data_IF_956458513103
#
_entry.id   IF_956458513103
#
_cell.length_a   1.000
_cell.length_b   1.000
_cell.length_c   1.000
_cell.angle_alpha   90.00
_cell.angle_beta   90.00
_cell.angle_gamma   90.00
#
_symmetry.space_group_name_H-M   'P 1'
#
loop_
_entity.id
_entity.type
_entity.pdbx_description
1 polymer ?
#
# COMPACT_ATOMS: atom_id res chain seq x y z
N UNK A 1 26.22 33.95 1.78
CA UNK A 1 26.11 32.85 0.56
C UNK A 1 24.41 32.81 0.42
N UNK A 2 23.97 32.83 -0.97
CA UNK A 2 22.72 32.43 -1.24
C UNK A 2 22.77 30.55 -1.37
N UNK A 3 21.53 30.46 -0.62
CA UNK A 3 21.79 29.02 -0.57
C UNK A 3 21.23 28.50 -2.31
N UNK A 4 21.26 27.88 -2.67
CA UNK A 4 20.91 27.52 -4.24
C UNK A 4 19.57 26.18 -4.08
N UNK A 5 19.10 26.76 -4.50
CA UNK A 5 17.38 26.40 -4.55
C UNK A 5 17.50 24.60 -5.05
N UNK A 6 16.87 24.39 -3.98
CA UNK A 6 16.30 22.50 -3.82
C UNK A 6 15.10 22.21 -3.47
N UNK A 7 14.85 21.09 -4.10
CA UNK A 7 13.53 20.07 -3.77
C UNK A 7 13.35 19.22 -2.33
N UNK A 8 12.87 19.02 -1.59
CA UNK A 8 12.60 17.66 -0.56
C UNK A 8 13.49 16.22 -1.37
N UNK A 9 14.30 15.80 -0.51
CA UNK A 9 14.57 14.43 -0.69
C UNK A 9 13.19 13.63 -1.01
N UNK A 10 13.35 13.04 -2.51
CA UNK A 10 12.44 11.78 -2.58
C UNK A 10 11.24 12.44 -3.53
N UNK A 11 11.42 13.88 -3.60
CA UNK A 11 10.57 14.35 -4.32
C UNK A 11 10.99 14.94 -5.45
N UNK A 12 10.09 15.21 -6.59
CA UNK A 12 10.66 15.98 -8.19
C UNK A 12 9.33 16.79 -8.60
N UNK A 13 10.37 17.49 -9.59
CA UNK A 13 9.26 18.17 -10.63
C UNK A 13 8.85 17.66 -12.10
N UNK A 14 7.81 17.98 -12.51
CA UNK A 14 7.66 17.16 -13.60
C UNK A 14 8.08 18.57 -14.78
N UNK A 15 8.37 18.33 -16.04
CA UNK A 15 8.25 19.27 -17.15
C UNK A 15 7.22 19.00 -17.76
N UNK A 16 6.87 20.44 -18.53
CA UNK A 16 5.61 20.53 -19.38
C UNK A 16 5.67 18.75 -20.26
N UNK A 17 6.36 18.29 -20.58
CA UNK A 17 6.47 16.98 -21.42
C UNK A 17 5.97 15.88 -20.44
N UNK A 18 6.89 16.09 -19.48
CA UNK A 18 6.45 14.68 -18.60
C UNK A 18 4.98 14.63 -18.19
N UNK A 19 4.37 16.03 -17.88
CA UNK A 19 3.12 16.40 -17.10
C UNK A 19 2.16 15.72 -18.51
N UNK A 20 2.19 16.41 -20.31
CA UNK A 20 1.42 15.34 -20.71
C UNK A 20 1.71 14.39 -21.07
N UNK A 21 2.86 13.89 -20.77
CA UNK A 21 2.76 11.93 -20.59
C UNK A 21 1.91 11.06 -19.23
N UNK A 22 1.94 12.03 -18.25
CA UNK A 22 1.32 12.03 -16.87
C UNK A 22 -0.03 11.83 -17.37
N UNK A 23 -0.88 13.37 -18.02
CA UNK A 23 -2.29 13.15 -18.06
C UNK A 23 -2.71 12.16 -19.26
N UNK A 24 -1.96 11.91 -20.22
CA UNK A 24 -2.34 10.68 -21.01
C UNK A 24 -2.57 9.17 -20.29
N UNK A 25 -1.41 9.46 -19.03
CA UNK A 25 -1.72 7.82 -18.14
C UNK A 25 -3.24 7.85 -17.30
N UNK A 26 -3.19 9.29 -16.70
CA UNK A 26 -4.01 9.18 -16.17
C UNK A 26 -5.95 8.86 -16.33
N UNK A 27 -5.93 9.87 -18.03
CA UNK A 27 -6.51 10.14 -18.98
C UNK A 27 -7.33 8.70 -19.34
N UNK A 28 -6.16 7.74 -19.56
CA UNK A 28 -6.51 6.51 -20.44
C UNK A 28 -7.23 5.82 -19.31
N UNK A 29 -6.11 5.61 -17.90
CA UNK A 29 -7.06 4.60 -16.77
C UNK A 29 -8.15 5.23 -16.33
N UNK A 30 -8.53 6.31 -15.52
CA UNK A 30 -10.19 6.90 -15.36
C UNK A 30 -10.98 6.40 -16.80
N UNK A 31 -10.51 6.52 -18.24
CA UNK A 31 -11.47 6.09 -19.12
C UNK A 31 -11.95 4.72 -18.59
N UNK A 32 -10.98 3.77 -18.36
CA UNK A 32 -11.17 2.12 -18.26
C UNK A 32 -11.91 2.43 -17.03
N UNK A 33 -11.73 2.83 -16.49
CA UNK A 33 -12.14 2.89 -14.42
C UNK A 33 -14.01 3.79 -14.63
N UNK A 34 -14.63 4.35 -15.21
CA UNK A 34 -15.69 4.97 -15.72
C UNK A 34 -16.94 4.10 -16.66
N UNK A 35 -15.59 3.09 -17.59
CA UNK A 35 -16.26 1.88 -18.25
C UNK A 35 -16.77 0.72 -18.00
N UNK A 36 -16.04 0.44 -16.18
CA UNK A 36 -15.97 -0.72 -15.70
C UNK A 36 -17.32 -0.24 -14.35
N UNK A 37 -18.07 1.08 -14.61
CA UNK A 37 -18.48 1.75 -13.83
C UNK A 37 -18.10 2.59 -12.10
N UNK A 38 -16.94 2.43 -12.19
CA UNK A 38 -16.33 3.19 -11.00
C UNK A 38 -16.33 4.77 -11.08
N UNK A 39 -16.86 4.98 -9.66
CA UNK A 39 -17.11 6.77 -9.71
C UNK A 39 -16.10 7.49 -8.82
N UNK A 40 -15.58 8.29 -9.67
CA UNK A 40 -14.30 9.26 -9.24
C UNK A 40 -15.08 9.61 -7.95
N UNK A 41 -13.89 9.65 -6.62
CA UNK A 41 -13.87 10.49 -5.43
C UNK A 41 -13.05 10.95 -5.18
N UNK A 42 -12.70 11.73 -4.13
CA UNK A 42 -11.28 12.62 -4.05
C UNK A 42 -11.40 12.66 -2.26
N UNK A 43 -10.50 12.67 -1.64
CA UNK A 43 -10.16 12.73 -0.58
C UNK A 43 -9.36 13.92 -0.10
N UNK A 44 -9.36 14.56 1.19
CA UNK A 44 -8.46 15.58 1.20
C UNK A 44 -6.90 14.86 1.75
N UNK A 45 -5.46 15.62 1.20
CA UNK A 45 -4.28 14.94 1.40
C UNK A 45 -3.92 15.24 2.77
N UNK A 46 -4.81 15.70 3.67
CA UNK A 46 -4.01 15.50 5.12
C UNK A 46 -5.35 14.66 5.91
N UNK A 47 -5.36 13.73 6.94
CA UNK A 47 -6.25 13.16 7.38
C UNK A 47 -5.86 13.24 8.96
N UNK A 48 -6.61 13.51 10.14
CA UNK A 48 -6.18 13.46 11.30
C UNK A 48 -5.22 12.26 11.44
N UNK A 49 -4.00 12.36 12.73
CA UNK A 49 -3.39 11.54 12.82
C UNK A 49 -4.22 10.24 13.49
N UNK A 50 -4.77 10.33 14.59
CA UNK A 50 -5.86 9.45 14.93
C UNK A 50 -6.41 8.24 14.07
N UNK A 51 -6.53 8.76 12.53
CA UNK A 51 -7.30 7.69 11.53
C UNK A 51 -6.22 7.42 11.06
N UNK A 52 -5.18 7.86 10.82
CA UNK A 52 -4.26 7.13 10.28
C UNK A 52 -2.93 6.08 11.38
N UNK A 53 -2.82 6.38 12.41
CA UNK A 53 -2.46 5.95 13.38
C UNK A 53 -2.91 4.12 13.58
N UNK A 54 -1.74 2.83 13.47
CA UNK A 54 -2.31 1.56 13.86
C UNK A 54 -3.09 0.97 13.00
N UNK A 55 -3.31 1.74 11.62
CA UNK A 55 -3.62 1.15 10.50
C UNK A 55 -2.89 0.77 9.56
N UNK A 56 -1.33 0.81 9.39
CA UNK A 56 0.05 0.52 8.98
C UNK A 56 1.01 -0.55 9.53
N UNK A 57 0.58 -1.02 10.93
CA UNK A 57 1.16 -1.46 11.63
C UNK A 57 2.71 -0.95 11.78
N UNK A 58 3.36 -1.20 13.10
CA UNK A 58 4.40 -0.54 13.75
C UNK A 58 5.48 -0.02 12.72
N UNK A 59 6.21 -1.08 11.05
CA UNK A 59 6.49 -0.07 10.57
C UNK A 59 6.17 1.18 9.40
N UNK A 60 4.66 0.70 9.31
CA UNK A 60 4.03 2.07 8.43
C UNK A 60 4.08 3.16 9.09
N UNK A 61 3.38 2.94 10.75
CA UNK A 61 3.83 4.41 11.01
C UNK A 61 4.45 5.10 11.16
N UNK A 62 5.74 4.34 11.24
CA UNK A 62 6.92 5.03 11.11
C UNK A 62 7.22 5.82 9.94
N UNK A 63 6.42 5.79 8.78
CA UNK A 63 6.77 6.09 7.63
C UNK A 63 5.70 7.17 7.17
N UNK A 64 4.53 7.59 8.29
CA UNK A 64 3.92 8.49 8.08
C UNK A 64 4.83 9.84 8.31
N UNK A 65 4.24 10.51 7.53
CA UNK A 65 4.67 12.42 7.44
C UNK A 65 3.56 12.66 8.28
N UNK A 66 3.96 13.47 9.60
CA UNK A 66 3.21 14.03 9.88
C UNK A 66 3.74 15.55 10.35
N UNK A 67 2.41 16.37 10.38
CA UNK A 67 2.04 17.63 9.92
C UNK A 67 2.00 18.26 11.26
N UNK A 68 3.02 19.26 11.91
CA UNK A 68 3.19 19.94 13.08
C UNK A 68 2.12 21.08 13.18
N UNK A 69 1.92 21.21 14.43
CA UNK A 69 0.77 22.01 14.75
C UNK A 69 0.77 23.73 14.53
N UNK A 70 0.03 24.60 13.90
CA UNK A 70 0.67 25.54 14.38
C UNK A 70 0.36 26.51 15.36
N UNK A 71 1.14 27.13 14.85
CA UNK A 71 1.07 28.40 16.29
C UNK A 71 1.90 27.91 17.81
N UNK A 72 1.59 28.05 18.92
CA UNK A 72 2.38 27.52 19.76
C UNK A 72 2.21 26.33 20.37
N UNK A 73 2.86 25.37 19.49
CA UNK A 73 2.59 23.70 19.45
C UNK A 73 3.85 23.37 20.74
N UNK A 74 4.09 23.62 21.85
CA UNK A 74 4.45 23.83 22.94
C UNK A 74 3.38 23.87 24.18
N UNK A 75 2.18 24.44 23.62
CA UNK A 75 1.24 24.73 24.45
C UNK A 75 0.21 23.23 24.54
N UNK A 76 0.38 23.17 26.26
CA UNK A 76 -0.44 22.16 27.32
C UNK A 76 0.40 21.24 27.09
N UNK A 77 1.93 21.36 27.15
CA UNK A 77 2.78 20.01 27.69
C UNK A 77 3.03 20.45 28.68
N UNK A 78 3.87 19.22 29.29
CA UNK A 78 4.31 20.03 30.79
C UNK A 78 5.57 20.05 30.39
N UNK A 79 6.70 20.15 31.51
CA UNK A 79 7.87 20.12 31.86
C UNK A 79 8.84 18.82 31.22
N UNK A 80 8.10 17.89 32.53
CA UNK A 80 7.99 16.29 32.24
C UNK A 80 7.74 15.73 30.75
N UNK A 81 7.35 16.38 30.17
CA UNK A 81 7.07 15.16 28.69
C UNK A 81 7.69 15.84 28.07
N UNK A 82 8.52 17.23 27.88
CA UNK A 82 9.58 17.96 27.23
C UNK A 82 11.05 16.77 28.00
N UNK A 83 11.02 17.05 29.06
CA UNK A 83 12.41 16.05 29.04
C UNK A 83 12.09 14.40 29.08
N UNK A 84 11.04 14.02 28.87
CA UNK A 84 11.38 12.43 28.24
C UNK A 84 11.76 12.48 27.43
N UNK A 85 12.14 13.00 25.98
CA UNK A 85 12.34 13.27 24.70
C UNK A 85 11.54 11.83 24.21
N UNK A 86 10.68 11.35 24.42
CA UNK A 86 10.07 10.52 23.77
C UNK A 86 9.35 10.79 22.63
N UNK A 87 9.89 11.07 21.43
CA UNK A 87 9.94 11.18 20.32
C UNK A 87 8.92 10.76 19.84
N UNK A 88 7.79 9.57 20.10
CA UNK A 88 6.51 8.94 19.68
C UNK A 88 5.22 9.96 20.70
N UNK A 89 6.13 9.87 21.48
CA UNK A 89 4.95 10.54 22.85
C UNK A 89 4.54 12.10 22.22
N UNK A 90 5.67 12.42 21.76
CA UNK A 90 5.75 13.64 21.73
C UNK A 90 5.23 14.62 19.95
N UNK A 91 5.14 13.50 19.12
CA UNK A 91 4.87 13.32 18.21
C UNK A 91 3.51 13.58 17.74
N UNK A 92 3.08 12.81 18.76
CA UNK A 92 1.46 13.01 19.16
C UNK A 92 0.97 14.16 19.27
N UNK A 93 1.50 14.65 20.40
CA UNK A 93 1.23 16.38 20.83
C UNK A 93 1.43 17.11 20.13
N UNK A 94 2.56 17.34 19.36
CA UNK A 94 2.93 18.58 18.69
C UNK A 94 2.22 18.10 16.89
N UNK A 95 1.08 17.17 16.58
CA UNK A 95 1.00 16.37 15.42
C UNK A 95 -0.46 16.13 15.39
N UNK A 96 -1.76 16.60 15.30
CA UNK A 96 -2.87 16.30 15.14
C UNK A 96 -3.16 15.79 13.57
N UNK A 97 -2.22 16.16 12.98
CA UNK A 97 -2.29 15.62 11.52
C UNK A 97 -1.34 14.87 10.99
N UNK A 98 -1.74 13.91 9.78
CA UNK A 98 -0.38 13.67 9.10
C UNK A 98 -0.88 13.71 7.46
N UNK A 99 0.23 13.31 6.62
CA UNK A 99 -0.26 13.58 5.28
C UNK A 99 -0.49 11.61 4.95
N UNK A 100 -1.71 11.28 4.15
CA UNK A 100 -2.09 10.12 3.34
C UNK A 100 -0.83 9.47 3.58
N UNK A 101 -0.77 8.29 3.91
CA UNK A 101 0.04 6.89 3.34
C UNK A 101 -0.63 6.19 2.25
N UNK A 102 -1.78 6.25 2.34
CA UNK A 102 -2.42 5.56 0.89
C UNK A 102 -4.08 6.27 0.58
N UNK A 103 -4.72 5.69 0.14
CA UNK A 103 -5.94 6.05 -0.46
C UNK A 103 -7.07 5.06 0.62
N UNK A 104 -6.72 4.07 0.76
CA UNK A 104 -7.54 2.94 1.55
C UNK A 104 -8.12 3.34 2.75
N UNK A 105 -7.10 4.03 3.43
CA UNK A 105 -7.38 4.53 4.95
C UNK A 105 -8.41 5.72 4.41
N UNK A 106 -8.29 6.75 4.01
CA UNK A 106 -9.11 7.95 3.74
C UNK A 106 -10.74 7.04 3.20
N UNK A 107 -10.23 6.74 2.34
CA UNK A 107 -11.66 5.90 1.22
C UNK A 107 -12.60 5.02 2.46
N UNK A 108 -11.59 4.59 3.33
CA UNK A 108 -12.87 3.48 4.42
C UNK A 108 -13.55 4.54 5.71
N UNK A 109 -12.40 5.87 5.81
CA UNK A 109 -13.03 6.91 6.51
C UNK A 109 -14.35 7.66 5.84
N UNK A 110 -14.16 7.61 4.21
CA UNK A 110 -15.42 8.38 3.54
C UNK A 110 -16.50 7.73 3.56
N UNK A 111 -16.04 6.00 3.39
CA UNK A 111 -17.47 5.12 3.17
C UNK A 111 -17.99 5.48 4.69
N UNK A 112 -17.60 5.15 5.77
CA UNK A 112 -18.33 5.76 7.22
C UNK A 112 -18.79 6.93 7.38
N UNK A 113 -18.21 7.90 7.11
CA UNK A 113 -18.78 9.20 7.05
C UNK A 113 -20.33 9.62 6.16
N UNK A 114 -20.03 8.90 4.87
CA UNK A 114 -21.19 9.25 4.12
C UNK A 114 -21.91 7.88 3.95
N UNK A 115 -22.25 6.68 4.83
CA UNK A 115 -23.03 5.96 4.81
C UNK A 115 -24.44 5.63 3.98
N UNK A 116 -24.75 6.95 4.70
CA UNK A 116 -26.45 7.92 4.21
C UNK A 116 -26.55 7.37 2.82
N UNK A 117 -25.53 8.07 2.35
CA UNK A 117 -25.52 9.22 0.84
C UNK A 117 -25.04 7.95 0.10
N UNK A 118 -24.30 6.50 0.16
CA UNK A 118 -23.69 5.56 -0.76
C UNK A 118 -24.56 4.44 -1.42
N UNK A 119 -25.12 4.63 -2.44
CA UNK A 119 -25.67 3.21 -2.51
C UNK A 119 -24.15 1.92 -2.70
N UNK A 120 -24.77 0.82 -2.20
CA UNK A 120 -24.21 -0.49 -2.16
C UNK A 120 -24.56 -1.21 -3.11
N UNK A 121 -23.74 -2.09 -3.38
CA UNK A 121 -22.31 -1.90 -4.00
C UNK A 121 -21.31 -0.96 -4.54
N UNK A 122 -21.04 -0.22 -3.69
CA UNK A 122 -19.82 1.18 -4.01
C UNK A 122 -18.56 0.80 -5.32
N UNK A 123 -18.72 1.00 -5.89
CA UNK A 123 -17.44 1.00 -6.90
C UNK A 123 -17.01 2.87 -6.52
N UNK A 124 -15.74 2.75 -6.36
CA UNK A 124 -14.76 3.70 -6.52
C UNK A 124 -13.89 3.62 -7.41
N UNK A 125 -13.29 4.86 -7.69
CA UNK A 125 -11.65 5.36 -8.29
C UNK A 125 -11.28 6.32 -7.60
N UNK A 126 -9.87 6.72 -7.30
CA UNK A 126 -9.07 7.56 -7.13
C UNK A 126 -7.67 7.90 -8.06
N UNK A 127 -7.54 8.65 -8.21
CA UNK A 127 -5.95 9.32 -8.85
C UNK A 127 -5.60 10.06 -8.21
N UNK A 128 -4.95 9.57 -7.03
CA UNK A 128 -4.39 10.87 -5.92
C UNK A 128 -3.09 10.87 -5.69
N UNK A 129 -2.21 11.69 -5.62
CA UNK A 129 -0.67 11.82 -4.82
C UNK A 129 -1.15 11.47 -3.43
N UNK A 130 0.63 10.53 -3.03
CA UNK A 130 0.30 9.79 -1.17
C UNK A 130 1.48 9.97 -1.28
N UNK A 131 1.56 9.80 0.88
CA UNK A 131 3.22 10.28 0.74
C UNK A 131 4.09 9.42 2.06
N UNK A 132 5.17 8.97 1.67
CA UNK A 132 5.71 7.73 2.58
C UNK A 132 7.17 8.12 2.74
N UNK A 133 7.53 8.20 4.02
CA UNK A 133 8.64 8.50 4.44
C UNK A 133 9.90 7.39 4.36
N UNK A 134 9.67 6.96 3.13
CA UNK A 134 10.62 5.41 2.77
C UNK A 134 12.23 6.43 2.65
N UNK A 135 13.38 5.10 2.11
CA UNK A 135 14.48 5.88 2.13
C UNK A 135 13.93 6.22 0.39
N UNK A 136 14.59 7.11 0.01
CA UNK A 136 14.13 7.18 -1.67
C UNK A 136 15.36 6.13 -1.98
N UNK A 137 15.08 5.26 -3.46
CA UNK A 137 15.90 5.37 -4.22
C UNK A 137 15.27 4.99 -5.80
N UNK A 138 15.79 4.60 -6.69
CA UNK A 138 15.52 4.56 -7.96
C UNK A 138 14.12 3.93 -8.09
N UNK A 139 13.62 4.59 -8.48
CA UNK A 139 11.74 4.38 -8.59
C UNK A 139 10.97 4.12 -7.64
N UNK A 140 11.49 4.97 -6.91
CA UNK A 140 10.66 4.85 -4.74
C UNK A 140 11.27 6.16 -4.53
N UNK A 141 9.87 6.99 -4.73
CA UNK A 141 9.80 8.48 -4.24
C UNK A 141 9.04 8.62 -2.72
N UNK A 142 9.02 9.74 -2.22
CA UNK A 142 8.18 10.41 -0.79
C UNK A 142 7.12 10.09 -1.44
N UNK A 143 6.97 10.60 -2.05
CA UNK A 143 5.62 11.69 -2.58
C UNK A 143 5.70 10.79 -4.22
N UNK A 144 4.04 10.29 -4.88
CA UNK A 144 3.82 9.47 -5.70
C UNK A 144 2.37 9.68 -5.70
N UNK A 145 1.61 9.05 -6.92
CA UNK A 145 0.65 8.82 -7.24
C UNK A 145 0.08 7.40 -6.96
N UNK A 146 -1.10 7.19 -6.56
CA UNK A 146 -1.97 5.61 -6.57
C UNK A 146 -2.84 5.92 -7.13
N UNK A 147 -3.24 4.88 -8.16
CA UNK A 147 -4.57 4.86 -9.11
C UNK A 147 -5.36 3.83 -8.16
N UNK A 148 -6.36 4.03 -7.21
CA UNK A 148 -6.87 3.10 -6.73
C UNK A 148 -8.24 2.80 -7.05
N UNK A 149 -8.75 1.58 -7.26
CA UNK A 149 -9.76 1.07 -7.34
C UNK A 149 -10.65 -0.28 -6.53
N UNK A 150 -12.00 0.38 -5.52
CA UNK A 150 -12.05 -0.34 -4.54
C UNK A 150 -13.98 -0.82 -5.04
N UNK A 151 -14.07 -1.67 -4.52
CA UNK A 151 -15.78 -1.66 -4.67
C UNK A 151 -16.14 -2.25 -3.40
N UNK A 152 -16.96 -1.99 -2.07
CA UNK A 152 -16.96 -2.03 -1.21
C UNK A 152 -18.72 -2.41 -1.20
N UNK A 153 -18.95 -3.13 -0.09
CA UNK A 153 -20.87 -3.71 -0.01
C UNK A 153 -21.29 -4.92 -1.31
N UNK A 154 -20.09 -5.37 -1.46
CA UNK A 154 -20.00 -6.94 -2.42
C UNK A 154 -19.43 -7.96 -1.52
N UNK A 155 -19.72 -9.20 -1.33
CA UNK A 155 -18.98 -10.38 -1.22
C UNK A 155 -18.74 -11.33 -2.25
N UNK A 156 -19.10 -10.89 -4.12
CA UNK A 156 -19.05 -11.54 -4.83
C UNK A 156 -17.41 -11.68 -5.38
N UNK A 157 -16.88 -12.63 -5.87
CA UNK A 157 -15.95 -13.11 -6.45
C UNK A 157 -16.03 -12.54 -7.87
N UNK A 158 -17.09 -12.23 -8.53
CA UNK A 158 -16.86 -11.32 -9.49
C UNK A 158 -16.29 -10.09 -9.85
N UNK A 159 -16.10 -9.43 -8.76
CA UNK A 159 -15.07 -8.29 -8.55
C UNK A 159 -13.64 -8.16 -8.73
N UNK A 160 -13.20 -9.43 -8.51
CA UNK A 160 -11.85 -10.01 -8.37
C UNK A 160 -11.76 -9.85 -9.91
N UNK A 161 -12.69 -10.24 -10.60
CA UNK A 161 -12.82 -10.84 -12.06
C UNK A 161 -12.62 -9.59 -13.09
N UNK A 162 -13.57 -8.91 -12.46
CA UNK A 162 -13.44 -7.47 -12.99
C UNK A 162 -12.47 -6.66 -12.90
N UNK A 163 -11.89 -6.38 -11.40
CA UNK A 163 -10.73 -5.74 -10.87
C UNK A 163 -9.41 -6.29 -12.50
N UNK A 164 -9.23 -7.52 -12.34
CA UNK A 164 -8.43 -8.28 -13.32
C UNK A 164 -8.84 -7.91 -14.97
N UNK A 165 -9.73 -7.70 -15.37
CA UNK A 165 -10.58 -7.85 -16.79
C UNK A 165 -10.21 -6.57 -16.75
N UNK A 166 -10.60 -5.30 -16.26
CA UNK A 166 -10.11 -3.65 -15.70
C UNK A 166 -8.03 -3.64 -15.64
N UNK A 167 -7.82 -4.27 -15.24
CA UNK A 167 -5.83 -4.01 -15.53
C UNK A 167 -5.74 -4.19 -16.91
N UNK A 168 -5.73 -5.34 -17.64
CA UNK A 168 -5.68 -6.41 -18.29
C UNK A 168 -6.27 -4.76 -19.55
N UNK A 169 -7.68 -4.88 -19.81
CA UNK A 169 -8.08 -3.51 -20.43
C UNK A 169 -6.48 -1.88 -20.08
N UNK A 170 -6.47 -1.75 -19.23
CA UNK A 170 -5.75 -0.54 -19.44
C UNK A 170 -4.12 -0.47 -19.58
N UNK A 171 -3.67 -1.93 -19.46
CA UNK A 171 -2.32 -2.30 -20.26
C UNK A 171 -2.77 -2.24 -21.23
N UNK A 172 -3.66 -3.14 -22.05
CA UNK A 172 -3.51 -3.06 -23.42
C UNK A 172 -3.92 -1.90 -24.19
N UNK A 173 -4.43 -0.88 -23.89
CA UNK A 173 -4.67 0.53 -24.53
C UNK A 173 -2.97 1.41 -24.07
N UNK A 174 -2.07 0.57 -23.45
CA UNK A 174 -0.55 1.33 -23.44
C UNK A 174 -0.20 0.27 -24.61
N UNK A 175 -0.52 -0.65 -24.92
CA UNK A 175 0.23 -1.82 -26.17
C UNK A 175 1.15 -2.21 -25.34
N UNK A 176 1.34 -2.04 -23.88
CA UNK A 176 2.28 -3.45 -22.70
C UNK A 176 1.60 -4.55 -22.68
N UNK A 177 2.46 -5.53 -23.12
CA UNK A 177 2.15 -7.11 -22.59
C UNK A 177 2.43 -7.24 -20.95
N UNK A 178 1.25 -7.50 -20.21
CA UNK A 178 1.47 -7.62 -18.98
C UNK A 178 1.38 -8.85 -18.62
N UNK A 179 1.57 -9.96 -17.44
CA UNK A 179 1.33 -11.19 -17.10
C UNK A 179 0.89 -10.42 -15.71
N UNK A 180 -0.45 -11.08 -15.54
CA UNK A 180 -1.06 -10.48 -14.01
C UNK A 180 -1.42 -12.23 -12.79
N UNK A 181 -0.67 -11.88 -11.82
CA UNK A 181 0.05 -13.02 -10.87
C UNK A 181 -1.25 -12.30 -10.10
N UNK A 182 -1.92 -13.87 -9.96
CA UNK A 182 -3.04 -13.48 -9.11
C UNK A 182 -2.90 -14.59 -7.77
N UNK A 183 -3.01 -14.16 -6.39
CA UNK A 183 -2.72 -15.45 -5.08
C UNK A 183 -4.00 -15.00 -4.46
N UNK A 184 -4.50 -16.52 -3.88
CA UNK A 184 -5.09 -15.93 -2.50
C UNK A 184 -4.69 -16.67 -1.24
N UNK A 185 -4.35 -15.93 -0.28
CA UNK A 185 -4.26 -16.42 1.31
C UNK A 185 -4.72 -17.89 1.54
N UNK A 186 -5.85 -18.02 1.23
CA UNK A 186 -6.13 -19.40 1.79
C UNK A 186 -5.40 -20.39 1.18
N UNK A 187 -5.11 -20.13 -0.16
CA UNK A 187 -4.18 -21.29 -0.67
C UNK A 187 -2.69 -20.94 0.42
N UNK A 188 -2.43 -20.72 0.75
CA UNK A 188 -1.01 -20.15 1.34
C UNK A 188 -1.56 -21.03 3.13
N UNK A 189 -2.51 -20.64 3.04
CA UNK A 189 -2.86 -21.10 4.38
C UNK A 189 -2.90 -22.87 4.37
N UNK A 190 -3.99 -23.31 3.67
CA UNK A 190 -4.23 -24.56 3.34
C UNK A 190 -2.49 -25.23 2.96
N UNK A 191 -1.78 -24.80 1.88
CA UNK A 191 -0.44 -25.32 2.06
C UNK A 191 -0.14 -26.00 3.59
N UNK A 192 -0.09 -24.45 4.28
CA UNK A 192 0.51 -24.41 5.75
C UNK A 192 -0.18 -25.53 6.64
N UNK A 193 -1.27 -25.21 6.55
CA UNK A 193 -1.80 -26.80 6.98
C UNK A 193 -1.78 -28.13 7.01
N UNK A 194 -1.55 -28.57 5.03
CA UNK A 194 -0.79 -29.63 4.84
C UNK A 194 0.55 -30.28 5.15
N UNK A 195 1.19 -28.86 5.41
CA UNK A 195 2.64 -29.23 6.38
C UNK A 195 3.11 -29.68 7.55
N UNK A 196 1.57 -28.97 8.11
CA UNK A 196 1.62 -29.26 10.06
C UNK A 196 2.06 -28.09 10.79
N UNK A 197 1.89 -26.59 9.75
CA UNK A 197 2.80 -25.62 10.42
C UNK A 197 2.26 -23.95 9.77
N UNK A 198 0.63 -24.77 10.62
CA UNK A 198 -0.39 -23.60 10.28
C UNK A 198 -0.32 -22.21 11.36
N UNK A 199 0.37 -22.66 12.16
CA UNK A 199 0.87 -21.22 13.30
C UNK A 199 1.81 -20.45 13.04
N UNK A 200 2.63 -21.10 11.68
CA UNK A 200 3.86 -20.35 11.65
C UNK A 200 3.06 -19.37 9.95
N UNK A 201 2.49 -19.43 9.76
CA UNK A 201 1.61 -18.90 8.24
C UNK A 201 2.21 -17.65 7.76
N UNK A 202 2.10 -16.35 9.21
CA UNK A 202 3.24 -15.16 9.04
C UNK A 202 4.40 -15.52 8.56
N UNK A 203 5.19 -16.05 8.91
CA UNK A 203 7.15 -16.29 8.80
C UNK A 203 7.26 -17.17 7.56
N UNK A 204 6.39 -18.17 7.20
CA UNK A 204 6.02 -18.72 5.87
C UNK A 204 6.22 -17.84 4.45
N UNK A 205 4.83 -17.20 4.98
CA UNK A 205 4.35 -16.25 3.76
C UNK A 205 5.85 -15.14 3.78
N UNK A 206 6.45 -14.50 5.02
CA UNK A 206 7.54 -13.64 4.21
C UNK A 206 8.83 -14.50 3.67
N UNK A 207 9.35 -15.14 4.10
CA UNK A 207 9.92 -15.48 3.54
C UNK A 207 10.16 -16.32 2.41
N UNK A 208 8.61 -16.77 1.45
CA UNK A 208 8.47 -16.98 0.57
C UNK A 208 8.14 -15.75 0.07
N UNK A 209 7.85 -14.63 -0.04
CA UNK A 209 8.02 -13.55 -0.70
C UNK A 209 9.30 -12.98 -1.32
N UNK A 210 10.49 -13.31 -0.52
CA UNK A 210 12.01 -12.77 -0.63
C UNK A 210 12.16 -13.96 -1.76
N UNK A 211 11.78 -15.03 -1.93
CA UNK A 211 12.48 -16.19 -3.00
C UNK A 211 12.94 -15.59 -4.24
N UNK A 212 12.37 -14.52 -4.59
CA UNK A 212 12.65 -14.00 -6.20
C UNK A 212 14.07 -13.30 -5.91
N UNK A 213 14.44 -12.48 -4.26
CA UNK A 213 15.71 -11.78 -4.33
C UNK A 213 16.41 -12.43 -3.91
N UNK A 214 16.15 -13.53 -2.78
CA UNK A 214 17.09 -14.21 -2.05
C UNK A 214 17.80 -15.81 -2.41
N UNK A 215 17.03 -16.15 -3.54
CA UNK A 215 17.15 -17.75 -4.10
C UNK A 215 16.55 -18.68 -2.88
N UNK A 216 16.02 -19.92 -3.23
CA UNK A 216 15.88 -20.78 -2.88
C UNK A 216 16.30 -20.96 -1.49
N UNK A 217 17.97 -21.47 -1.71
CA UNK A 217 18.74 -21.72 -0.52
C UNK A 217 18.57 -21.00 0.56
N UNK A 218 18.52 -19.48 0.50
CA UNK A 218 18.38 -18.32 1.27
C UNK A 218 16.98 -18.41 1.91
N UNK A 219 16.10 -18.68 1.47
CA UNK A 219 14.42 -19.11 1.65
C UNK A 219 14.18 -19.93 2.85
N UNK A 220 15.08 -21.45 2.13
CA UNK A 220 15.45 -22.66 3.17
C UNK A 220 15.99 -22.06 4.37
N UNK A 221 17.27 -21.63 4.61
CA UNK A 221 18.05 -20.80 5.72
C UNK A 221 16.85 -20.01 6.40
N UNK A 222 16.32 -18.97 5.85
CA UNK A 222 15.23 -18.36 6.80
C UNK A 222 14.41 -19.38 7.40
N UNK A 223 13.54 -20.15 6.71
CA UNK A 223 12.67 -20.88 7.58
C UNK A 223 13.13 -22.17 8.31
N UNK A 224 14.08 -22.20 8.29
CA UNK A 224 14.83 -23.40 9.28
C UNK A 224 14.63 -22.48 10.60
N UNK A 225 15.56 -21.51 10.19
CA UNK A 225 15.75 -20.18 12.00
C UNK A 225 14.82 -20.31 12.47
N UNK A 226 13.13 -20.17 11.60
CA UNK A 226 11.78 -19.73 11.99
C UNK A 226 11.29 -21.10 12.44
N UNK A 227 12.17 -22.27 13.13
CA UNK A 227 11.70 -23.55 13.45
C UNK A 227 11.04 -24.54 12.52
N UNK A 228 10.76 -24.08 11.44
CA UNK A 228 10.02 -24.71 10.39
C UNK A 228 10.65 -26.01 9.70
N UNK A 229 10.78 -27.50 9.70
CA UNK A 229 11.32 -28.64 9.08
C UNK A 229 11.77 -28.89 8.52
N UNK A 230 12.72 -28.73 8.01
CA UNK A 230 13.46 -29.24 6.57
C UNK A 230 12.36 -29.45 5.41
N UNK A 231 11.63 -30.77 5.55
CA UNK A 231 10.44 -31.39 5.21
C UNK A 231 9.64 -30.91 4.91
N UNK A 232 8.99 -29.84 5.18
CA UNK A 232 8.13 -28.88 5.48
C UNK A 232 8.55 -27.88 4.05
N UNK A 233 9.75 -27.36 4.78
CA UNK A 233 10.25 -26.54 3.53
C UNK A 233 10.31 -26.25 2.54
N UNK A 234 10.77 -28.16 2.14
CA UNK A 234 11.04 -28.72 0.78
C UNK A 234 9.86 -28.72 0.02
N UNK A 235 8.42 -29.38 0.74
CA UNK A 235 7.35 -29.47 0.69
C UNK A 235 6.41 -27.88 0.15
N UNK A 236 6.17 -27.27 1.05
CA UNK A 236 6.22 -25.85 1.05
C UNK A 236 6.54 -25.16 -0.39
N UNK A 237 8.05 -25.10 -0.99
CA UNK A 237 8.90 -24.45 -1.65
C UNK A 237 8.29 -25.62 -2.93
N UNK A 238 7.97 -26.37 -3.56
CA UNK A 238 7.62 -27.55 -4.36
C UNK A 238 6.13 -26.84 -5.08
N UNK A 239 5.12 -27.20 -3.72
CA UNK A 239 3.93 -26.38 -3.92
C UNK A 239 3.85 -25.31 -4.55
N UNK A 240 4.32 -23.95 -4.04
CA UNK A 240 4.59 -23.08 -4.53
C UNK A 240 4.95 -22.60 -6.10
N UNK A 241 6.34 -23.45 -5.88
CA UNK A 241 7.17 -23.36 -7.59
C UNK A 241 6.07 -24.13 -8.66
N UNK A 242 5.33 -25.31 -8.37
CA UNK A 242 4.34 -25.52 -9.17
C UNK A 242 3.03 -24.72 -9.57
N UNK A 243 2.56 -23.89 -8.32
CA UNK A 243 1.69 -22.67 -8.41
C UNK A 243 2.27 -21.70 -9.40
N UNK A 244 3.30 -21.53 -9.30
CA UNK A 244 4.00 -20.49 -10.22
C UNK A 244 3.80 -20.89 -11.62
N UNK A 245 4.01 -21.91 -11.95
CA UNK A 245 4.10 -22.91 -13.54
C UNK A 245 3.10 -23.43 -14.35
N UNK A 246 1.56 -23.08 -13.40
CA UNK A 246 0.37 -23.05 -14.22
C UNK A 246 0.06 -21.68 -14.98
N UNK A 247 0.91 -22.34 -16.39
CA UNK A 247 0.57 -21.06 -17.49
C UNK A 247 -0.78 -21.95 -17.86
N UNK A 248 -2.05 -20.78 -17.67
CA UNK A 248 -3.08 -21.06 -18.01
C UNK A 248 -3.36 -20.16 -19.47
#
# INVERSE_FOLDING_TARGET
MATKPSIPKGTRDFSPVEMAKRNYIFNTIREVFYRYGFQQIETPSMENLSTLMGKYGEEGDKLLFKIQNSGDYFSGLTDEELLSRNAAKLAIKFCEKGLRYDLTVPFARYVVMHRDEITFPFKRFQIQPVWRADRPQKGRYREFYQCDADVVGSNSLLNEVELVQMIDAVFQKFGIRVSIKINNRKILTGIAEIIGEADKIVDITVAIDKLDKIGLDNVNAELASKGIPQEASIALCIAFLRCRNLDV
#
